data_IF_669372932477
#
_entry.id   IF_669372932477
#
_cell.length_a   1.000
_cell.length_b   1.000
_cell.length_c   1.000
_cell.angle_alpha   90.00
_cell.angle_beta   90.00
_cell.angle_gamma   90.00
#
_symmetry.space_group_name_H-M   'P 1'
#
loop_
_entity.id
_entity.type
_entity.pdbx_description
1 polymer ?
#
# COMPACT_ATOMS: atom_id res chain seq x y z
N UNK A 1 -18.50 -29.18 4.99
CA UNK A 1 -17.58 -28.34 4.28
C UNK A 1 -16.24 -29.04 3.78
N UNK A 2 -15.28 -28.93 3.12
CA UNK A 2 -14.56 -29.66 2.60
C UNK A 2 -13.54 -28.79 3.48
N UNK A 3 -12.53 -29.73 4.42
CA UNK A 3 -11.49 -29.52 5.05
C UNK A 3 -10.51 -28.52 4.09
N UNK A 4 -10.03 -27.79 3.98
CA UNK A 4 -9.53 -26.55 3.44
C UNK A 4 -7.83 -27.24 3.67
N UNK A 5 -7.30 -28.01 2.47
CA UNK A 5 -5.52 -28.35 2.64
C UNK A 5 -4.92 -26.92 3.24
N UNK A 6 -5.20 -26.18 3.20
CA UNK A 6 -4.27 -24.90 3.53
C UNK A 6 -4.99 -23.99 5.12
N UNK A 7 -5.00 -23.34 5.65
CA UNK A 7 -5.01 -22.68 6.56
C UNK A 7 -4.29 -21.10 6.03
N UNK A 8 -5.32 -20.66 5.13
CA UNK A 8 -4.86 -19.36 3.92
C UNK A 8 -5.10 -18.11 5.02
N UNK A 9 -5.59 -18.30 6.48
CA UNK A 9 -5.47 -16.90 7.19
C UNK A 9 -3.86 -16.87 8.04
N UNK A 10 -3.10 -17.89 7.74
CA UNK A 10 -1.93 -17.76 8.07
C UNK A 10 -0.75 -18.50 7.40
N UNK A 11 -1.27 -19.51 6.45
CA UNK A 11 -0.07 -19.29 5.49
C UNK A 11 0.89 -18.65 4.79
N UNK A 12 1.78 -18.40 5.23
CA UNK A 12 3.13 -17.53 4.49
C UNK A 12 3.45 -17.58 3.16
N UNK A 13 4.31 -16.82 2.53
CA UNK A 13 4.34 -17.18 1.03
C UNK A 13 5.73 -17.88 1.28
N UNK A 14 6.85 -18.27 2.18
CA UNK A 14 7.43 -18.77 2.02
C UNK A 14 7.46 -20.47 2.88
N UNK A 15 6.54 -20.41 3.39
CA UNK A 15 6.17 -21.84 3.44
C UNK A 15 5.34 -22.37 2.11
N UNK A 16 4.57 -21.62 1.62
CA UNK A 16 3.83 -21.92 0.41
C UNK A 16 4.68 -22.52 -0.71
N UNK A 17 6.00 -21.81 -0.45
CA UNK A 17 7.17 -21.67 -1.67
C UNK A 17 7.70 -23.60 -1.50
N UNK A 18 7.90 -23.35 0.30
CA UNK A 18 8.33 -24.64 0.82
C UNK A 18 7.75 -26.42 0.50
N UNK A 19 6.40 -25.90 0.81
CA UNK A 19 5.15 -27.03 0.02
C UNK A 19 5.41 -27.22 -1.48
N UNK A 20 5.26 -26.41 -1.91
CA UNK A 20 5.38 -26.69 -3.77
C UNK A 20 6.72 -27.02 -4.25
N UNK A 21 8.08 -26.75 -3.43
CA UNK A 21 9.64 -26.96 -3.90
C UNK A 21 9.29 -28.61 -3.07
N UNK A 22 8.50 -29.11 -1.75
CA UNK A 22 8.65 -30.52 -1.26
C UNK A 22 7.32 -31.17 -1.98
N UNK A 23 6.56 -30.61 -3.58
CA UNK A 23 5.60 -31.45 -4.41
C UNK A 23 4.99 -32.18 -3.31
N UNK A 24 4.43 -31.53 -2.06
CA UNK A 24 3.18 -31.64 -1.63
C UNK A 24 1.71 -31.08 -1.58
N UNK A 25 2.13 -29.98 -2.45
CA UNK A 25 1.27 -29.34 -2.98
C UNK A 25 1.66 -28.97 -4.83
N UNK A 26 0.52 -28.29 -5.40
CA UNK A 26 1.24 -27.80 -6.73
C UNK A 26 0.52 -26.34 -6.67
N UNK A 27 1.01 -25.31 -7.58
CA UNK A 27 0.69 -24.11 -7.56
C UNK A 27 -0.94 -23.70 -8.00
N UNK A 28 -1.46 -24.56 -8.76
CA UNK A 28 -2.77 -25.00 -9.13
C UNK A 28 -3.48 -25.24 -8.06
N UNK A 29 -3.44 -26.00 -7.13
CA UNK A 29 -4.40 -26.75 -6.08
C UNK A 29 -4.35 -25.47 -4.93
N UNK A 30 -2.95 -24.52 -4.69
CA UNK A 30 -3.17 -22.84 -4.06
C UNK A 30 -3.61 -21.92 -4.63
N UNK A 31 -3.61 -21.84 -6.15
CA UNK A 31 -4.35 -20.80 -6.73
C UNK A 31 -6.14 -21.01 -6.71
N UNK A 32 -6.36 -22.55 -6.69
CA UNK A 32 -7.94 -22.74 -6.28
C UNK A 32 -8.38 -22.76 -4.61
N UNK A 33 -7.42 -22.82 -4.12
CA UNK A 33 -7.57 -22.37 -2.56
C UNK A 33 -8.20 -21.15 -2.28
N UNK A 34 -6.96 -20.41 -2.80
CA UNK A 34 -7.03 -18.64 -2.87
C UNK A 34 -8.49 -18.19 -3.45
N UNK A 35 -8.34 -18.76 -4.65
CA UNK A 35 -10.23 -18.27 -5.34
C UNK A 35 -11.01 -18.74 -4.76
N UNK A 36 -11.35 -19.89 -3.91
CA UNK A 36 -12.16 -20.05 -3.07
C UNK A 36 -12.88 -19.52 -2.19
N UNK A 37 -11.89 -18.81 -1.46
CA UNK A 37 -11.60 -17.92 -0.38
C UNK A 37 -11.92 -16.10 -0.79
N UNK A 38 -11.48 -15.89 -2.01
CA UNK A 38 -12.27 -14.80 -2.82
C UNK A 38 -13.31 -14.93 -2.84
N UNK A 39 -14.08 -15.99 -3.77
CA UNK A 39 -15.14 -16.43 -3.84
C UNK A 39 -16.13 -15.98 -2.94
N UNK A 40 -16.30 -16.50 -1.52
CA UNK A 40 -16.58 -16.75 0.11
C UNK A 40 -16.63 -15.27 0.33
N UNK A 41 -15.52 -14.71 0.32
CA UNK A 41 -15.88 -13.17 0.99
C UNK A 41 -15.22 -12.03 0.69
N UNK A 42 -14.97 -11.72 -0.81
CA UNK A 42 -14.64 -10.44 -1.19
C UNK A 42 -16.08 -9.71 -1.96
N UNK A 43 -16.87 -10.18 -2.29
CA UNK A 43 -17.90 -9.38 -2.56
C UNK A 43 -19.24 -10.22 -1.46
N UNK A 44 -18.85 -11.93 -1.46
CA UNK A 44 -19.93 -12.52 -0.63
C UNK A 44 -19.55 -12.27 0.87
N UNK A 45 -20.38 -13.10 1.59
CA UNK A 45 -20.00 -13.48 3.06
C UNK A 45 -19.82 -12.25 3.77
N UNK A 46 -18.38 -12.39 4.27
CA UNK A 46 -18.06 -10.77 4.78
C UNK A 46 -18.01 -9.24 3.71
N UNK A 47 -18.10 -9.47 2.82
CA UNK A 47 -18.53 -8.42 1.76
C UNK A 47 -17.13 -7.60 1.74
N UNK A 48 -15.88 -8.02 1.79
CA UNK A 48 -14.62 -7.61 2.40
C UNK A 48 -14.18 -6.25 1.14
N UNK A 49 -14.65 -6.51 -0.32
CA UNK A 49 -14.21 -5.81 -1.14
C UNK A 49 -13.06 -5.24 -1.13
N UNK A 50 -12.07 -6.37 -0.79
CA UNK A 50 -10.47 -5.98 -1.16
C UNK A 50 -9.67 -6.31 -2.42
N UNK A 51 -10.49 -6.85 -3.10
CA UNK A 51 -10.08 -6.97 -4.82
C UNK A 51 -11.14 -6.01 -5.18
N UNK A 52 -10.65 -5.26 -6.19
CA UNK A 52 -11.40 -4.60 -7.65
C UNK A 52 -11.92 -5.38 -8.63
N UNK A 53 -10.85 -6.23 -9.03
CA UNK A 53 -11.10 -6.88 -10.12
C UNK A 53 -10.14 -8.53 -9.57
N UNK A 54 -10.35 -9.43 -10.32
CA UNK A 54 -9.65 -10.69 -10.20
C UNK A 54 -9.71 -11.04 -11.49
N UNK A 55 -8.60 -11.37 -11.81
CA UNK A 55 -8.18 -12.34 -12.94
C UNK A 55 -8.47 -13.38 -13.56
N UNK A 56 -8.87 -13.85 -14.39
CA UNK A 56 -10.00 -15.38 -15.05
C UNK A 56 -9.53 -16.28 -14.57
N UNK A 57 -10.18 -16.99 -13.78
CA UNK A 57 -10.06 -18.24 -13.03
C UNK A 57 -8.98 -19.49 -13.95
N UNK A 58 -9.60 -19.58 -15.04
CA UNK A 58 -9.25 -20.33 -16.22
C UNK A 58 -7.52 -20.21 -16.76
N UNK A 59 -7.43 -18.43 -16.91
CA UNK A 59 -6.02 -18.04 -17.12
C UNK A 59 -5.22 -18.24 -15.76
N UNK A 60 -5.39 -17.97 -14.61
CA UNK A 60 -5.11 -18.33 -13.62
C UNK A 60 -4.13 -19.86 -13.07
N UNK A 61 -5.52 -20.66 -13.60
CA UNK A 61 -5.19 -21.95 -13.30
C UNK A 61 -4.37 -22.55 -15.11
N UNK A 62 -4.10 -22.04 -16.07
CA UNK A 62 -3.49 -22.10 -16.76
C UNK A 62 -1.58 -21.57 -16.84
N UNK A 63 -1.80 -20.33 -15.83
CA UNK A 63 -0.44 -19.73 -15.70
C UNK A 63 0.37 -20.64 -14.32
N UNK A 64 -0.59 -20.96 -13.19
CA UNK A 64 -0.25 -21.61 -12.65
C UNK A 64 -0.04 -23.39 -12.77
N UNK A 65 -0.70 -24.05 -13.92
CA UNK A 65 -0.01 -24.99 -14.31
C UNK A 65 1.71 -25.34 -14.98
N UNK A 66 1.55 -23.78 -16.03
CA UNK A 66 2.67 -23.71 -16.49
C UNK A 66 3.73 -23.94 -15.54
N UNK A 67 3.68 -23.04 -13.90
CA UNK A 67 5.06 -22.69 -13.69
C UNK A 67 4.65 -24.24 -12.59
N UNK A 68 4.08 -25.05 -12.67
CA UNK A 68 4.58 -26.68 -11.96
C UNK A 68 5.00 -27.24 -12.76
N UNK A 69 4.81 -27.05 -14.04
CA UNK A 69 5.70 -27.87 -15.32
C UNK A 69 6.99 -27.37 -15.12
N UNK A 70 7.66 -26.01 -14.89
CA UNK A 70 8.74 -25.18 -14.86
C UNK A 70 9.61 -25.69 -13.68
N UNK A 71 8.73 -25.83 -12.83
CA UNK A 71 9.19 -26.28 -11.22
C UNK A 71 9.66 -27.95 -11.59
N UNK A 72 8.54 -28.98 -12.25
CA UNK A 72 8.83 -30.32 -12.21
C UNK A 72 10.31 -30.95 -13.41
N UNK A 73 10.53 -29.59 -14.43
CA UNK A 73 11.43 -29.91 -14.76
C UNK A 73 12.99 -28.88 -14.73
N UNK A 74 12.88 -28.57 -13.55
CA UNK A 74 13.71 -28.03 -12.62
C UNK A 74 14.25 -26.78 -13.16
N UNK A 75 13.29 -25.73 -14.02
CA UNK A 75 13.46 -24.30 -14.41
C UNK A 75 12.66 -23.33 -13.83
N UNK A 76 12.48 -23.62 -12.28
CA UNK A 76 12.05 -22.55 -11.37
C UNK A 76 12.46 -21.34 -11.76
N UNK A 77 12.15 -19.93 -11.56
CA UNK A 77 12.19 -18.67 -12.02
C UNK A 77 13.00 -18.10 -10.80
N UNK A 78 12.37 -18.44 -9.44
CA UNK A 78 12.46 -17.51 -8.36
C UNK A 78 12.38 -18.64 -7.09
N UNK A 79 12.92 -17.91 -5.86
CA UNK A 79 12.02 -18.23 -4.41
C UNK A 79 10.14 -18.13 -4.52
N UNK A 80 10.27 -17.11 -5.51
CA UNK A 80 8.80 -16.78 -5.02
C UNK A 80 8.17 -17.77 -6.70
N UNK A 81 8.81 -18.37 -7.17
CA UNK A 81 8.22 -19.16 -8.40
C UNK A 81 6.75 -20.00 -7.92
N UNK A 82 5.47 -19.51 -8.53
CA UNK A 82 4.52 -20.00 -8.39
C UNK A 82 3.45 -19.66 -7.36
N UNK A 83 4.10 -18.38 -6.46
CA UNK A 83 3.71 -18.01 -5.34
C UNK A 83 2.64 -16.72 -5.66
N UNK A 84 0.94 -16.71 -5.24
CA UNK A 84 0.29 -15.75 -5.32
C UNK A 84 0.71 -14.47 -5.28
N UNK A 85 0.46 -13.83 -5.66
CA UNK A 85 -0.01 -11.86 -4.87
C UNK A 85 -1.03 -11.22 -5.87
N UNK A 86 -1.44 -9.86 -4.97
CA UNK A 86 -2.32 -9.03 -5.66
C UNK A 86 -1.59 -7.51 -5.70
N UNK A 87 -1.67 -6.62 -6.37
CA UNK A 87 -1.37 -5.06 -6.15
C UNK A 87 -2.16 -4.29 -6.62
N UNK A 88 -2.08 -2.78 -6.28
CA UNK A 88 -3.19 -1.93 -5.91
C UNK A 88 -3.40 -1.71 -7.10
N UNK A 89 -4.71 -1.08 -7.31
CA UNK A 89 -5.13 -0.80 -8.17
C UNK A 89 -4.35 0.26 -9.00
N UNK A 90 -3.34 0.81 -8.86
CA UNK A 90 -2.69 1.90 -9.61
C UNK A 90 -1.32 1.36 -10.36
N UNK A 91 -0.80 0.15 -10.88
CA UNK A 91 -0.15 -0.62 -11.86
C UNK A 91 -0.69 -0.67 -12.94
N UNK A 92 -0.63 -0.29 -13.82
CA UNK A 92 -1.11 -0.80 -15.51
C UNK A 92 -0.62 -2.13 -15.57
N UNK A 93 -1.26 -2.74 -16.57
CA UNK A 93 -1.63 -4.37 -16.63
C UNK A 93 -1.96 -4.26 -17.65
N UNK A 94 -1.62 -5.11 -18.91
CA UNK A 94 -1.86 -5.71 -20.43
C UNK A 94 -3.03 -6.35 -20.42
N UNK A 95 -3.94 -5.67 -21.08
CA UNK A 95 -5.03 -6.83 -21.64
C UNK A 95 -5.22 -8.03 -21.33
N UNK A 96 -4.03 -8.84 -22.50
CA UNK A 96 -3.87 -10.17 -21.51
C UNK A 96 -4.19 -10.79 -20.62
N UNK A 97 -4.10 -10.05 -19.06
CA UNK A 97 -3.65 -10.55 -17.95
C UNK A 97 -5.42 -10.97 -17.37
N UNK A 98 -6.22 -9.86 -18.20
CA UNK A 98 -7.59 -9.52 -17.59
C UNK A 98 -8.16 -8.65 -16.66
N UNK A 99 -7.01 -7.86 -15.62
CA UNK A 99 -7.08 -6.92 -15.28
C UNK A 99 -6.88 -5.50 -15.62
N UNK A 100 -7.64 -4.52 -15.79
CA UNK A 100 -7.91 -3.74 -15.90
C UNK A 100 -7.17 -2.92 -14.72
N UNK A 101 -7.04 -1.28 -14.79
CA UNK A 101 -6.24 -0.32 -14.06
C UNK A 101 -6.92 0.64 -13.66
N UNK A 102 -7.78 0.96 -13.02
CA UNK A 102 -8.71 2.22 -12.33
C UNK A 102 -8.69 2.96 -12.04
N UNK A 103 -7.32 2.94 -11.06
CA UNK A 103 -7.10 4.07 -10.04
C UNK A 103 -8.83 4.19 -8.96
N UNK A 104 -9.24 3.43 -9.10
CA UNK A 104 -10.71 3.14 -8.43
C UNK A 104 -11.50 3.95 -9.31
N UNK A 105 -11.54 4.59 -10.05
CA UNK A 105 -12.13 5.55 -10.88
C UNK A 105 -12.74 4.90 -12.54
N UNK A 106 -14.38 5.21 -12.32
CA UNK A 106 -15.05 4.70 -13.44
C UNK A 106 -14.59 5.14 -14.92
N UNK A 107 -14.15 6.23 -14.97
CA UNK A 107 -13.54 6.98 -15.74
C UNK A 107 -12.71 6.40 -17.15
N UNK A 108 -11.47 5.52 -15.96
CA UNK A 108 -10.82 3.84 -16.78
C UNK A 108 -11.47 2.97 -16.26
N UNK A 109 -12.38 2.67 -16.50
CA UNK A 109 -12.99 1.21 -16.58
C UNK A 109 -12.84 0.64 -17.81
N UNK A 110 -12.86 1.31 -18.92
CA UNK A 110 -13.02 1.39 -19.80
C UNK A 110 -11.66 1.17 -20.67
N UNK A 111 -10.72 1.56 -20.03
CA UNK A 111 -9.35 2.37 -20.54
C UNK A 111 -8.83 0.88 -21.03
N UNK A 112 -7.44 1.03 -22.10
CA UNK A 112 -7.02 -0.51 -22.29
C UNK A 112 -5.11 -0.18 -22.34
N UNK A 113 -4.63 -0.78 -21.38
CA UNK A 113 -3.53 -0.58 -21.19
C UNK A 113 -3.10 -0.79 -22.34
N UNK A 114 -1.51 0.15 -22.80
CA UNK A 114 -0.74 -0.24 -23.58
C UNK A 114 0.57 -1.33 -23.31
N UNK A 115 0.57 -1.39 -22.13
CA UNK A 115 1.54 -2.62 -21.99
C UNK A 115 1.67 -3.19 -19.79
N UNK A 116 2.50 -4.06 -19.36
CA UNK A 116 2.34 -4.39 -17.96
C UNK A 116 3.33 -3.04 -17.16
N UNK A 117 2.94 -2.49 -16.42
CA UNK A 117 3.85 -1.52 -15.34
C UNK A 117 5.72 -2.49 -14.86
N UNK A 118 6.34 -1.96 -15.45
CA UNK A 118 8.11 -2.61 -14.88
C UNK A 118 8.02 -3.35 -13.86
N UNK A 119 8.04 -3.13 -12.78
CA UNK A 119 7.45 -3.59 -11.65
C UNK A 119 6.84 -4.86 -11.37
N UNK A 120 5.57 -4.81 -12.20
CA UNK A 120 4.53 -6.13 -12.56
C UNK A 120 4.97 -7.10 -13.21
N UNK A 121 5.71 -6.31 -14.27
CA UNK A 121 6.35 -7.47 -15.74
C UNK A 121 7.80 -8.21 -14.49
N UNK A 122 8.11 -7.87 -14.28
CA UNK A 122 9.32 -7.80 -13.01
C UNK A 122 8.69 -9.19 -12.51
N UNK A 123 8.21 -8.93 -11.43
CA UNK A 123 7.53 -10.05 -10.48
C UNK A 123 6.95 -11.50 -11.22
N UNK A 124 6.45 -11.02 -12.63
CA UNK A 124 5.49 -12.12 -13.51
C UNK A 124 6.69 -12.69 -14.14
N UNK A 125 7.90 -12.10 -14.28
CA UNK A 125 8.98 -12.75 -14.68
C UNK A 125 9.63 -13.55 -13.47
N UNK A 126 9.54 -13.06 -12.05
CA UNK A 126 10.24 -14.04 -11.10
C UNK A 126 9.49 -15.32 -10.81
N UNK A 127 7.96 -15.47 -11.65
CA UNK A 127 7.49 -16.58 -11.66
C UNK A 127 6.02 -16.71 -10.52
N UNK A 128 6.15 -15.25 -10.42
CA UNK A 128 4.86 -15.05 -9.18
C UNK A 128 3.07 -14.96 -10.31
N UNK A 129 2.49 -14.79 -9.54
CA UNK A 129 0.91 -15.11 -9.98
C UNK A 129 0.40 -13.87 -9.45
N UNK A 130 -0.32 -13.10 -9.94
CA UNK A 130 -0.78 -11.88 -10.05
C UNK A 130 -2.23 -12.52 -9.83
N UNK A 131 -3.00 -12.42 -8.97
CA UNK A 131 -4.78 -13.38 -8.74
C UNK A 131 -5.48 -11.77 -9.20
N UNK A 132 -5.36 -10.50 -8.37
CA UNK A 132 -6.18 -9.80 -8.75
C UNK A 132 -5.64 -8.26 -8.55
N UNK A 133 -6.36 -6.82 -8.65
CA UNK A 133 -6.02 -5.83 -8.27
C UNK A 133 -7.01 -5.70 -7.17
N UNK A 134 -6.00 -4.96 -5.96
CA UNK A 134 -6.32 -4.66 -4.83
C UNK A 134 -7.23 -3.48 -4.78
N UNK A 135 -8.47 -3.14 -4.57
CA UNK A 135 -9.25 -2.09 -4.21
C UNK A 135 -8.35 -0.95 -3.13
N UNK A 136 -8.77 0.56 -3.51
CA UNK A 136 -7.79 1.84 -3.06
C UNK A 136 -9.27 2.72 -2.64
N UNK A 137 -8.59 3.72 -1.93
CA UNK A 137 -8.98 4.98 -2.03
C UNK A 137 -8.89 5.56 -3.11
N UNK A 138 -10.01 6.13 -3.74
CA UNK A 138 -10.50 6.06 -5.07
C UNK A 138 -8.96 7.71 -5.42
N UNK A 139 -8.19 7.35 -6.87
CA UNK A 139 -7.26 8.54 -6.84
C UNK A 139 -5.87 8.87 -5.83
N UNK A 140 -6.26 7.38 -5.03
CA UNK A 140 -5.24 7.61 -4.40
C UNK A 140 -5.64 8.52 -2.79
N UNK A 141 -6.59 8.63 -2.39
CA UNK A 141 -7.08 10.00 -1.79
C UNK A 141 -7.15 10.76 -2.36
N UNK A 142 -6.63 11.71 -3.25
CA UNK A 142 -6.82 12.96 -4.09
C UNK A 142 -8.16 13.47 -4.85
N UNK A 143 -9.28 13.79 -3.94
CA UNK A 143 -10.72 13.82 -4.64
C UNK A 143 -11.19 14.99 -4.07
N UNK A 144 -11.39 15.16 -2.54
CA UNK A 144 -12.19 15.48 -1.23
C UNK A 144 -11.21 15.33 -0.37
N UNK A 145 -11.47 16.54 0.13
CA UNK A 145 -10.72 16.42 1.98
C UNK A 145 -11.15 15.45 2.87
N UNK A 146 -12.37 15.13 2.63
CA UNK A 146 -13.14 14.35 3.42
C UNK A 146 -13.86 13.19 2.39
N UNK A 147 -12.71 12.59 1.91
CA UNK A 147 -12.96 11.48 1.27
C UNK A 147 -12.70 10.25 2.23
N UNK A 148 -13.71 9.41 2.08
CA UNK A 148 -13.82 8.04 2.84
C UNK A 148 -12.80 6.77 2.38
N UNK A 149 -11.50 6.95 3.24
CA UNK A 149 -10.73 5.97 3.20
C UNK A 149 -10.95 4.25 2.47
N UNK A 150 -10.45 3.36 2.04
CA UNK A 150 -10.85 2.54 1.02
C UNK A 150 -12.00 2.40 0.83
N UNK A 151 -12.40 3.83 0.26
CA UNK A 151 -13.59 3.84 -0.72
C UNK A 151 -13.19 4.13 -2.21
N UNK A 152 -13.95 3.32 -3.12
CA UNK A 152 -14.18 3.68 -4.49
C UNK A 152 -15.14 3.71 -5.13
N UNK A 153 -15.60 4.48 -6.37
CA UNK A 153 -17.12 4.10 -7.16
C UNK A 153 -16.67 2.79 -7.94
N UNK A 154 -15.74 2.08 -8.09
CA UNK A 154 -15.34 1.23 -9.08
C UNK A 154 -15.30 -0.26 -7.91
N UNK A 155 -14.86 -0.32 -6.85
CA UNK A 155 -14.54 -1.16 -5.94
C UNK A 155 -15.40 -1.26 -4.93
N UNK A 156 -16.38 -0.19 -4.27
CA UNK A 156 -17.19 0.12 -2.81
C UNK A 156 -16.33 0.40 -2.11
N UNK A 157 -16.48 0.30 -0.97
CA UNK A 157 -16.11 0.03 0.23
C UNK A 157 -15.38 -1.06 0.92
N UNK A 158 -14.02 -0.80 0.93
CA UNK A 158 -13.04 -2.09 1.55
C UNK A 158 -13.16 -1.90 2.88
N UNK A 159 -13.52 -3.08 3.43
CA UNK A 159 -13.35 -3.45 5.06
C UNK A 159 -12.40 -4.15 5.62
N UNK A 160 -11.87 -3.53 6.52
CA UNK A 160 -11.15 -4.12 7.91
C UNK A 160 -11.57 -5.46 7.66
N UNK A 161 -10.86 -6.47 7.67
CA UNK A 161 -11.02 -7.99 8.12
C UNK A 161 -11.50 -7.98 9.96
N UNK A 162 -10.87 -7.07 10.54
CA UNK A 162 -10.73 -6.85 12.28
C UNK A 162 -11.82 -6.21 12.64
N UNK A 163 -12.71 -5.64 12.03
CA UNK A 163 -14.01 -4.43 12.50
C UNK A 163 -15.32 -4.97 11.72
N UNK A 164 -16.02 -5.41 13.04
CA UNK A 164 -17.32 -6.38 12.83
C UNK A 164 -18.49 -5.09 12.36
N UNK A 165 -19.19 -5.19 11.83
CA UNK A 165 -20.25 -4.44 11.53
C UNK A 165 -19.55 -3.50 10.14
N UNK A 166 -18.12 -3.66 9.64
CA UNK A 166 -17.97 -2.70 8.72
C UNK A 166 -17.68 -1.31 9.35
N UNK A 167 -17.09 -0.40 8.38
CA UNK A 167 -16.70 1.27 8.46
C UNK A 167 -18.56 1.64 9.23
N UNK A 168 -18.46 2.17 10.51
CA UNK A 168 -18.78 3.34 11.19
C UNK A 168 -19.59 4.42 10.60
N UNK A 169 -20.68 4.82 10.78
CA UNK A 169 -21.41 6.00 10.18
C UNK A 169 -20.92 7.32 11.03
N UNK A 170 -20.08 7.72 9.69
CA UNK A 170 -19.67 9.62 11.24
C UNK A 170 -18.05 9.20 11.32
N UNK A 171 -17.86 8.28 10.90
CA UNK A 171 -16.63 7.85 11.21
C UNK A 171 -15.72 8.79 10.72
N UNK A 172 -13.93 9.34 11.29
CA UNK A 172 -13.54 10.26 10.84
C UNK A 172 -12.61 9.37 9.83
N UNK A 173 -11.89 10.41 8.73
CA UNK A 173 -10.80 9.83 7.64
C UNK A 173 -10.18 8.80 7.87
N UNK A 174 -9.39 8.51 9.47
CA UNK A 174 -9.03 7.67 9.30
C UNK A 174 -9.31 6.65 11.03
N UNK A 175 -10.48 6.71 11.32
CA UNK A 175 -11.08 6.50 12.53
C UNK A 175 -10.38 4.76 12.81
N UNK A 176 -11.67 4.30 13.78
CA UNK A 176 -11.34 3.24 14.28
C UNK A 176 -11.33 1.66 13.03
N UNK A 177 -12.95 2.20 12.89
CA UNK A 177 -12.98 1.35 11.43
C UNK A 177 -13.04 1.23 10.65
N UNK A 178 -11.50 2.63 9.93
CA UNK A 178 -11.67 2.39 8.74
C UNK A 178 -10.46 1.26 8.73
N UNK A 179 -10.57 0.77 7.61
CA UNK A 179 -9.55 -0.05 6.90
C UNK A 179 -7.77 0.87 7.07
N UNK A 180 -7.81 1.76 7.04
CA UNK A 180 -6.73 2.84 6.32
C UNK A 180 -6.57 2.99 5.22
N UNK A 181 -5.58 3.62 4.39
CA UNK A 181 -5.76 3.61 2.85
C UNK A 181 -4.39 4.26 2.94
N UNK A 182 -3.99 4.97 1.36
CA UNK A 182 -4.57 4.36 0.08
C UNK A 182 -4.59 2.91 0.21
N UNK A 183 -4.04 2.41 0.27
CA UNK A 183 -3.39 0.68 -0.09
C UNK A 183 -4.26 -0.20 0.25
N UNK A 184 -6.08 -0.02 0.76
CA UNK A 184 -6.63 -0.58 1.76
C UNK A 184 -6.72 -1.68 1.38
N UNK A 185 -7.63 -2.51 -0.20
CA UNK A 185 -7.24 -3.88 -0.44
C UNK A 185 -6.14 -4.55 -0.62
N UNK A 186 -4.95 -4.06 -0.71
CA UNK A 186 -3.87 -4.80 -0.83
C UNK A 186 -3.65 -5.39 0.74
N UNK A 187 -4.21 -4.20 2.05
CA UNK A 187 -3.64 -4.97 3.59
C UNK A 187 -4.83 -5.93 3.68
N UNK A 188 -6.38 -5.73 3.24
CA UNK A 188 -7.58 -6.35 3.66
C UNK A 188 -7.33 -7.81 3.04
N UNK A 189 -6.82 -8.19 1.53
CA UNK A 189 -6.51 -9.11 0.57
C UNK A 189 -5.45 -10.29 1.38
N UNK A 190 -4.21 -9.71 2.02
CA UNK A 190 -3.16 -10.24 2.31
C UNK A 190 -4.03 -10.93 4.04
N UNK A 191 -4.81 -9.60 4.90
CA UNK A 191 -5.26 -10.29 6.58
C UNK A 191 -5.94 -11.37 6.33
N UNK A 192 -7.14 -11.14 5.37
CA UNK A 192 -7.94 -12.01 4.75
C UNK A 192 -8.17 -13.34 4.13
N UNK A 193 -6.66 -13.73 4.14
CA UNK A 193 -5.94 -14.60 3.33
C UNK A 193 -6.11 -15.18 1.76
N UNK A 194 -6.63 -14.09 1.21
CA UNK A 194 -6.73 -13.83 -0.49
C UNK A 194 -5.54 -14.08 -1.06
N UNK A 195 -4.41 -13.53 -0.74
CA UNK A 195 -3.13 -13.52 -0.98
C UNK A 195 -2.23 -13.88 -0.02
N UNK A 196 -0.82 -14.48 0.07
CA UNK A 196 -0.16 -14.68 0.94
C UNK A 196 1.09 -12.95 0.60
N UNK A 197 0.89 -12.47 -0.02
CA UNK A 197 2.02 -11.08 -0.43
C UNK A 197 0.97 -10.17 -0.70
N UNK A 198 1.09 -8.61 -0.85
CA UNK A 198 0.17 -7.75 -1.52
C UNK A 198 1.55 -6.87 -1.64
N UNK A 199 1.11 -5.79 -2.91
CA UNK A 199 2.50 -4.82 -2.99
C UNK A 199 1.07 -3.64 -3.56
N UNK A 200 1.90 -1.84 -3.10
CA UNK A 200 0.79 -1.27 -2.21
C UNK A 200 2.02 0.25 -3.03
N UNK A 201 1.30 1.69 -2.63
CA UNK A 201 2.04 2.43 -3.01
C UNK A 201 1.55 3.83 -1.96
N UNK A 202 3.08 4.50 -1.72
CA UNK A 202 2.85 5.57 -0.50
C UNK A 202 3.66 6.60 -0.89
N UNK A 203 3.06 7.66 -0.79
CA UNK A 203 3.44 9.39 -0.52
C UNK A 203 3.92 9.57 1.02
N UNK A 204 3.00 9.43 1.64
CA UNK A 204 2.68 8.96 3.25
C UNK A 204 1.69 8.07 3.75
N UNK A 205 2.17 7.23 4.50
CA UNK A 205 0.71 6.52 5.68
C UNK A 205 0.25 5.51 4.51
N UNK A 206 -0.25 5.43 3.10
CA UNK A 206 -0.49 4.72 2.28
C UNK A 206 -0.12 3.37 2.31
N UNK A 207 0.90 2.68 2.95
CA UNK A 207 0.93 1.23 2.88
C UNK A 207 1.42 0.98 4.41
N UNK A 208 2.21 1.66 5.30
CA UNK A 208 2.26 1.27 6.36
C UNK A 208 0.98 1.28 7.38
N UNK A 209 -0.29 2.71 7.18
CA UNK A 209 -1.66 2.60 8.43
C UNK A 209 -2.49 1.53 7.61
N UNK A 210 -3.01 0.98 6.23
CA UNK A 210 -3.97 0.15 6.17
C UNK A 210 -3.10 -1.27 6.76
N UNK A 211 -1.93 -1.35 6.54
CA UNK A 211 -1.18 -2.64 7.08
C UNK A 211 -0.97 -2.63 8.79
N UNK A 212 -0.67 -1.78 9.35
CA UNK A 212 -0.73 -1.77 11.01
C UNK A 212 -2.37 -2.05 10.85
N UNK A 213 -3.49 -1.40 10.60
CA UNK A 213 -4.95 -1.83 10.98
C UNK A 213 -5.23 -2.69 10.52
N UNK A 214 -4.90 -4.12 9.55
CA UNK A 214 -5.06 -5.04 9.38
C UNK A 214 -4.17 -5.98 9.75
N UNK A 215 -3.11 -6.14 10.95
CA UNK A 215 -2.12 -6.49 11.36
C UNK A 215 -1.59 -7.40 10.48
N UNK A 216 -0.82 -6.64 9.78
CA UNK A 216 0.37 -7.15 8.90
C UNK A 216 1.54 -6.32 9.35
N UNK A 217 2.33 -6.60 8.68
CA UNK A 217 4.08 -6.47 8.46
C UNK A 217 3.99 -5.83 7.26
N UNK A 218 4.68 -4.17 7.15
CA UNK A 218 4.59 -3.62 5.87
C UNK A 218 6.05 -3.01 6.02
N UNK A 219 6.92 -2.74 4.50
CA UNK A 219 7.66 -1.98 4.44
C UNK A 219 7.75 -0.75 3.03
N UNK A 220 7.45 0.38 2.96
CA UNK A 220 7.38 1.24 1.84
C UNK A 220 9.07 1.55 1.29
N UNK A 221 9.50 0.85 0.20
CA UNK A 221 10.79 1.62 -0.10
C UNK A 221 11.27 2.68 -0.16
N UNK A 222 12.64 2.76 0.00
CA UNK A 222 13.28 4.26 -0.08
C UNK A 222 12.67 4.72 -1.52
N UNK A 223 12.44 6.27 -1.38
CA UNK A 223 12.53 6.68 -2.63
C UNK A 223 13.22 6.30 -3.74
N UNK A 224 12.18 6.60 -4.94
CA UNK A 224 12.98 6.61 -6.15
C UNK A 224 13.69 4.90 -6.19
N UNK A 225 13.70 3.96 -5.25
CA UNK A 225 14.28 2.64 -5.78
C UNK A 225 13.58 1.79 -6.53
N UNK A 226 12.68 1.93 -6.35
CA UNK A 226 11.94 0.85 -7.36
C UNK A 226 11.21 1.44 -8.24
N UNK A 227 11.69 0.58 -9.65
CA UNK A 227 10.40 1.60 -10.31
C UNK A 227 9.04 1.68 -10.62
N UNK A 228 8.73 3.04 -10.60
CA UNK A 228 6.93 3.13 -10.39
C UNK A 228 6.55 3.73 -12.43
N UNK A 229 7.36 3.44 -13.41
CA UNK A 229 6.14 3.82 -14.08
C UNK A 229 4.99 2.86 -14.56
N UNK A 230 4.42 3.54 -15.28
CA UNK A 230 2.96 2.99 -15.51
C UNK A 230 2.26 2.85 -13.98
N UNK A 231 2.12 3.68 -13.04
CA UNK A 231 1.68 3.66 -11.53
C UNK A 231 1.05 4.94 -11.76
N UNK A 232 0.04 5.15 -11.29
CA UNK A 232 -0.86 5.98 -10.57
C UNK A 232 -0.26 6.40 -9.39
N UNK A 233 0.23 8.35 -9.41
CA UNK A 233 0.75 8.44 -8.22
C UNK A 233 0.64 9.75 -8.57
N UNK A 234 1.17 10.54 -7.43
CA UNK A 234 1.10 11.79 -7.07
C UNK A 234 2.22 12.48 -7.53
N UNK A 235 3.79 12.10 -7.08
CA UNK A 235 5.12 12.91 -7.23
C UNK A 235 6.13 11.83 -7.78
N UNK A 236 7.42 11.40 -8.54
CA UNK A 236 7.86 10.87 -8.51
C UNK A 236 9.34 11.14 -7.81
N UNK A 237 9.36 12.03 -6.86
CA UNK A 237 10.05 12.41 -5.71
C UNK A 237 9.47 11.55 -4.64
N UNK A 238 7.83 11.88 -4.18
CA UNK A 238 7.38 11.13 -2.88
C UNK A 238 7.09 9.67 -3.08
N UNK A 239 6.15 9.54 -4.06
CA UNK A 239 5.95 8.06 -4.30
C UNK A 239 6.99 7.00 -4.44
N UNK A 240 6.46 5.89 -3.19
CA UNK A 240 7.44 5.11 -3.08
C UNK A 240 6.41 3.44 -3.25
N UNK A 241 6.93 2.66 -4.23
CA UNK A 241 6.58 1.33 -3.78
C UNK A 241 7.05 0.65 -2.39
N UNK A 242 5.83 -0.35 -2.23
CA UNK A 242 5.96 -1.47 -0.98
C UNK A 242 4.92 -2.47 -1.06
N UNK A 243 5.34 -3.64 -0.33
CA UNK A 243 4.83 -4.36 0.74
C UNK A 243 4.15 -4.94 1.74
N UNK A 244 3.23 -5.92 1.71
CA UNK A 244 2.57 -6.57 2.65
C UNK A 244 2.37 -7.62 3.11
N UNK A 245 2.59 -8.31 4.19
CA UNK A 245 2.68 -9.96 4.09
C UNK A 245 2.56 -9.84 5.33
N UNK A 246 2.16 -11.35 6.08
CA UNK A 246 1.61 -12.14 7.90
C UNK A 246 2.71 -12.28 8.59
N UNK A 247 4.59 -11.98 7.86
CA UNK A 247 5.74 -12.44 8.45
C UNK A 247 7.02 -11.58 7.71
N UNK A 248 7.53 -11.48 8.97
CA UNK A 248 8.64 -10.34 8.34
C UNK A 248 9.66 -10.92 7.58
N UNK A 249 9.76 -12.82 7.10
CA UNK A 249 10.23 -13.42 6.44
C UNK A 249 9.74 -12.83 4.91
N UNK A 250 8.60 -13.29 5.32
CA UNK A 250 7.85 -12.56 3.20
C UNK A 250 7.91 -11.65 2.84
N UNK A 251 7.86 -10.62 3.96
CA UNK A 251 7.94 -9.04 3.41
C UNK A 251 9.59 -8.82 3.33
N UNK A 252 10.83 -9.59 3.66
CA UNK A 252 12.01 -9.51 3.11
C UNK A 252 12.04 -9.95 1.94
N UNK A 253 11.46 -11.13 1.52
CA UNK A 253 11.55 -11.80 0.04
C UNK A 253 11.03 -10.72 -0.67
N UNK A 254 9.70 -10.78 -0.60
CA UNK A 254 8.92 -9.48 -1.41
C UNK A 254 10.13 -8.23 -1.66
N UNK A 255 10.19 -7.55 -0.31
CA UNK A 255 11.49 -6.62 -0.44
C UNK A 255 12.66 -6.70 -1.72
N UNK A 256 12.86 -7.43 -1.59
CA UNK A 256 14.07 -7.56 -2.14
C UNK A 256 13.61 -8.01 -3.53
N UNK A 257 12.82 -8.57 -3.71
CA UNK A 257 11.96 -8.75 -5.33
C UNK A 257 11.56 -7.54 -6.02
N UNK A 258 10.93 -6.84 -5.54
CA UNK A 258 11.07 -5.60 -5.40
C UNK A 258 11.92 -4.41 -5.84
N UNK A 259 12.92 -4.69 -5.24
CA UNK A 259 14.91 -4.02 -5.25
C UNK A 259 15.62 -4.37 -6.18
N UNK A 260 15.02 -5.88 -6.70
CA UNK A 260 15.82 -6.46 -7.76
C UNK A 260 16.66 -7.02 -7.82
N UNK A 261 16.81 -7.17 -5.77
CA UNK A 261 18.32 -7.72 -5.12
C UNK A 261 18.59 -9.34 -5.33
N UNK A 262 19.37 -9.84 -5.14
CA UNK A 262 19.69 -11.13 -4.66
C UNK A 262 19.36 -11.79 -3.38
N UNK A 263 18.07 -13.01 -2.99
CA UNK A 263 17.53 -12.46 -1.76
C UNK A 263 18.20 -13.70 -1.07
N UNK A 264 19.30 -13.52 0.16
CA UNK A 264 19.76 -14.75 0.77
C UNK A 264 18.48 -15.43 1.71
N UNK A 265 17.45 -16.26 1.21
CA UNK A 265 16.03 -16.60 1.74
C UNK A 265 16.35 -17.02 3.26
N UNK A 266 17.03 -16.68 4.09
CA UNK A 266 17.74 -17.00 5.44
C UNK A 266 17.99 -15.72 6.22
N UNK A 267 16.90 -15.41 6.85
CA UNK A 267 16.97 -14.04 7.84
C UNK A 267 18.03 -14.75 9.24
N UNK A 268 18.06 -16.24 9.31
CA UNK A 268 18.47 -16.79 10.12
C UNK A 268 17.85 -16.40 11.49
N UNK A 269 19.13 -16.62 12.49
CA UNK A 269 18.65 -16.29 14.39
C UNK A 269 18.78 -14.96 14.30
N UNK A 270 18.77 -13.87 13.65
CA UNK A 270 19.29 -12.34 13.97
C UNK A 270 18.67 -11.50 14.78
N UNK A 271 18.85 -11.56 15.78
CA UNK A 271 18.53 -10.86 16.91
C UNK A 271 19.01 -9.06 17.01
N UNK A 272 17.78 -8.56 17.51
CA UNK A 272 18.39 -6.71 17.55
C UNK A 272 19.42 -6.93 19.23
N UNK A 273 19.96 -7.47 19.20
CA UNK A 273 21.11 -7.51 20.52
C UNK A 273 22.04 -6.79 19.74
N UNK A 274 22.06 -5.36 20.73
CA UNK A 274 23.36 -4.35 20.44
C UNK A 274 22.91 -3.58 19.61
N UNK A 275 21.33 -3.40 19.16
CA UNK A 275 21.04 -2.46 18.33
C UNK A 275 20.40 -1.43 19.46
N UNK A 276 20.48 0.25 18.63
CA UNK A 276 20.67 1.34 19.41
C UNK A 276 18.99 1.92 19.20
N UNK A 277 17.88 1.62 19.49
CA UNK A 277 16.67 2.10 19.25
C UNK A 277 16.32 3.22 19.83
N UNK A 278 15.70 4.15 19.08
CA UNK A 278 14.97 5.68 19.99
C UNK A 278 13.68 5.61 19.55
N UNK A 279 12.81 5.50 20.77
CA UNK A 279 11.46 5.80 20.70
C UNK A 279 11.27 7.06 20.57
N UNK A 280 10.22 7.12 20.37
CA UNK A 280 9.62 8.77 19.99
C UNK A 280 8.35 8.74 21.11
N UNK A 281 7.81 10.00 21.91
CA UNK A 281 7.02 9.98 22.90
C UNK A 281 5.61 9.38 22.01
N UNK A 282 4.71 9.00 22.83
CA UNK A 282 3.16 8.18 22.13
C UNK A 282 2.46 9.70 22.10
N UNK A 283 2.31 10.92 23.19
CA UNK A 283 1.52 12.05 23.14
C UNK A 283 2.17 12.72 21.53
N UNK A 284 1.50 13.17 20.79
CA UNK A 284 2.19 13.76 19.65
C UNK A 284 2.42 13.02 18.69
N UNK A 285 3.04 12.02 18.82
CA UNK A 285 2.76 11.35 17.04
C UNK A 285 2.11 10.49 16.73
N UNK A 286 0.65 10.46 17.55
CA UNK A 286 -0.68 10.20 16.74
C UNK A 286 -1.45 10.88 16.15
N UNK A 287 -2.28 10.44 15.45
CA UNK A 287 -2.95 11.51 14.32
C UNK A 287 -3.87 12.48 15.38
N UNK A 288 -3.47 13.67 14.76
CA UNK A 288 -4.29 14.98 15.82
C UNK A 288 -6.18 14.08 15.51
N UNK A 289 -7.17 15.06 16.92
CA UNK A 289 -8.70 14.15 16.63
C UNK A 289 -9.00 14.45 15.24
N UNK A 290 -8.80 15.77 14.29
CA UNK A 290 -9.42 15.94 13.48
C UNK A 290 -9.68 14.72 12.52
N UNK A 291 -8.06 14.12 12.37
CA UNK A 291 -8.35 12.43 11.69
C UNK A 291 -8.48 11.52 12.24
N UNK A 292 -8.14 11.23 13.68
CA UNK A 292 -8.71 9.87 14.35
C UNK A 292 -9.17 10.46 15.57
N UNK A 293 -10.38 9.32 16.39
CA UNK A 293 -10.90 10.03 17.70
C UNK A 293 -9.86 9.18 18.44
N UNK A 294 -9.42 9.33 19.42
CA UNK A 294 -8.60 8.49 20.39
C UNK A 294 -9.17 8.24 21.60
N UNK A 295 -10.34 7.24 22.05
CA UNK A 295 -11.21 6.78 23.16
C UNK A 295 -9.89 6.79 24.05
N UNK A 296 -10.40 6.97 25.24
CA UNK A 296 -9.30 6.80 26.56
C UNK A 296 -8.68 5.62 26.92
N UNK A 297 -9.44 4.55 26.57
CA UNK A 297 -9.20 3.17 26.72
C UNK A 297 -8.37 2.48 25.90
N UNK A 298 -8.42 3.38 24.34
CA UNK A 298 -7.48 3.13 23.05
C UNK A 298 -5.88 3.86 23.61
N UNK A 299 -6.08 4.91 23.98
CA UNK A 299 -4.78 5.31 24.19
C UNK A 299 -4.25 4.73 25.43
N UNK A 300 -4.82 4.67 26.44
CA UNK A 300 -4.25 3.59 28.07
C UNK A 300 -3.97 2.14 27.21
N UNK A 301 -4.71 1.31 26.11
CA UNK A 301 -4.06 0.45 25.29
C UNK A 301 -2.83 0.54 24.40
N UNK A 302 -2.76 1.90 23.97
CA UNK A 302 -1.88 2.38 22.80
C UNK A 302 -0.38 2.51 23.91
N UNK A 303 -0.36 2.96 24.88
CA UNK A 303 0.69 3.31 25.89
C UNK A 303 1.17 2.65 26.59
N UNK A 304 0.36 1.31 27.07
CA UNK A 304 0.75 -0.01 27.42
C UNK A 304 1.44 -0.51 26.28
N UNK A 305 0.87 -0.85 25.01
CA UNK A 305 1.69 -1.65 24.50
C UNK A 305 2.91 -1.11 23.48
N UNK A 306 2.58 0.24 23.74
CA UNK A 306 4.56 1.09 23.45
C UNK A 306 5.67 0.82 24.64
N UNK A 307 5.42 0.48 26.00
CA UNK A 307 6.18 0.49 27.13
C UNK A 307 6.28 -1.03 27.00
N UNK A 308 5.72 -2.04 26.59
CA UNK A 308 5.68 -3.16 26.32
C UNK A 308 6.80 -3.37 25.49
N UNK A 309 6.41 -3.01 24.45
CA UNK A 309 7.27 -3.13 23.36
C UNK A 309 8.76 -2.51 23.36
N UNK A 310 9.07 -1.13 24.05
CA UNK A 310 10.39 -0.87 24.90
C UNK A 310 10.99 -1.93 25.48
N UNK A 311 10.39 -2.47 26.21
CA UNK A 311 10.56 -3.16 27.75
C UNK A 311 11.03 -4.34 26.91
N UNK A 312 10.32 -4.84 25.73
CA UNK A 312 11.10 -6.27 25.08
C UNK A 312 11.84 -6.30 24.44
N UNK A 313 12.19 -5.01 23.67
CA UNK A 313 13.16 -5.19 23.19
C UNK A 313 14.69 -4.78 23.88
N UNK A 314 14.47 -4.11 24.81
CA UNK A 314 15.53 -4.26 26.27
C UNK A 314 15.66 -5.88 26.58
N UNK A 315 14.97 -6.28 26.68
CA UNK A 315 15.14 -7.74 27.36
C UNK A 315 15.85 -8.84 26.10
N UNK A 316 15.60 -8.24 25.17
CA UNK A 316 16.13 -8.78 23.83
C UNK A 316 17.80 -8.26 23.49
N UNK A 317 18.14 -7.40 24.15
CA UNK A 317 19.66 -7.00 23.85
C UNK A 317 20.08 -5.74 23.34
N UNK A 318 18.69 -5.24 23.04
CA UNK A 318 18.77 -3.82 22.00
C UNK A 318 18.60 -2.77 23.24
N UNK A 319 19.48 -1.53 23.17
CA UNK A 319 20.02 -0.56 23.93
C UNK A 319 19.08 0.64 23.51
N UNK A 320 18.15 0.97 24.47
CA UNK A 320 16.05 1.42 23.95
C UNK A 320 16.72 3.14 25.04
N UNK A 321 16.64 3.86 23.93
CA UNK A 321 16.35 5.37 24.50
C UNK A 321 14.73 6.07 24.38
N UNK A 322 14.32 6.34 25.30
CA UNK A 322 12.78 6.66 25.22
C UNK A 322 12.89 7.99 25.28
N UNK A 323 11.45 8.48 24.55
CA UNK A 323 11.39 10.26 24.79
C UNK A 323 12.00 10.72 23.94
N UNK A 324 12.56 10.37 22.51
CA UNK A 324 13.67 11.35 21.86
C UNK A 324 13.17 11.93 21.25
N UNK A 325 14.06 13.13 21.03
CA UNK A 325 13.57 14.94 21.13
C UNK A 325 13.40 14.84 19.38
N UNK A 326 12.39 14.51 18.45
CA UNK A 326 12.33 14.17 16.72
C UNK A 326 11.23 15.19 16.82
N UNK A 327 11.37 16.80 16.17
CA UNK A 327 10.02 17.27 16.07
C UNK A 327 9.29 16.59 15.64
N UNK A 328 7.83 16.86 15.70
CA UNK A 328 6.12 16.28 15.28
C UNK A 328 6.18 16.71 13.81
N UNK A 329 5.65 15.98 12.68
CA UNK A 329 5.69 16.62 11.53
C UNK A 329 4.70 17.70 11.13
N UNK A 330 3.83 18.00 11.74
CA UNK A 330 2.59 19.02 11.09
C UNK A 330 3.57 20.29 10.63
N UNK A 331 4.10 21.06 11.77
CA UNK A 331 4.17 22.23 11.53
C UNK A 331 6.25 21.62 10.89
N UNK A 332 6.83 20.95 10.87
CA UNK A 332 8.16 20.87 10.38
C UNK A 332 7.98 21.08 8.69
N UNK A 333 6.96 20.33 8.25
CA UNK A 333 6.23 20.50 6.90
C UNK A 333 5.89 21.68 6.17
N UNK A 334 6.00 23.00 6.65
CA UNK A 334 5.14 23.72 6.44
C UNK A 334 6.47 24.77 5.76
N UNK A 335 5.93 25.63 5.03
CA UNK A 335 6.47 26.93 3.91
C UNK A 335 5.76 27.81 3.11
N UNK A 336 5.94 28.80 4.24
CA UNK A 336 5.13 29.67 3.33
C UNK A 336 3.72 29.89 3.51
N UNK A 337 3.08 29.41 4.58
CA UNK A 337 1.64 28.58 4.90
C UNK A 337 1.48 27.97 4.39
N UNK A 338 1.99 27.19 3.36
CA UNK A 338 1.66 25.63 2.40
C UNK A 338 1.92 24.51 2.84
N UNK A 339 1.57 23.42 2.80
CA UNK A 339 1.84 21.76 3.32
C UNK A 339 3.08 21.68 2.52
N UNK A 340 4.09 21.29 2.77
CA UNK A 340 5.22 21.01 1.31
C UNK A 340 4.58 19.65 0.75
N UNK A 341 4.40 18.57 1.30
CA UNK A 341 3.66 17.48 0.84
C UNK A 341 2.93 17.49 0.01
N UNK A 342 1.57 18.33 -0.01
CA UNK A 342 0.39 18.70 -0.87
C UNK A 342 1.27 19.37 -2.04
N UNK A 343 1.65 20.72 -1.65
CA UNK A 343 1.99 21.82 -3.10
C UNK A 343 3.52 20.90 -4.01
N UNK A 344 4.23 20.26 -3.62
CA UNK A 344 5.15 19.23 -4.61
C UNK A 344 4.07 18.11 -5.21
N UNK A 345 3.20 17.28 -4.15
CA UNK A 345 2.71 16.64 -4.63
C UNK A 345 1.69 16.79 -6.07
N UNK A 346 0.89 17.90 -5.45
CA UNK A 346 -0.20 18.45 -6.81
C UNK A 346 0.39 18.53 -7.62
N UNK A 347 1.45 19.69 -7.56
CA UNK A 347 2.49 20.70 -8.76
C UNK A 347 2.40 19.34 -9.76
N UNK A 348 3.29 18.16 -9.56
CA UNK A 348 3.84 16.93 -10.27
C UNK A 348 2.65 16.08 -10.57
N UNK A 349 1.55 16.08 -9.64
CA UNK A 349 0.57 15.07 -10.69
C UNK A 349 0.12 15.84 -11.86
N UNK A 350 -0.37 17.02 -11.37
CA UNK A 350 -1.13 17.68 -13.07
C UNK A 350 -0.39 18.11 -14.13
N UNK A 351 1.34 18.22 -13.55
CA UNK A 351 2.39 18.58 -15.04
C UNK A 351 2.71 17.54 -15.35
N UNK A 352 2.66 15.88 -14.58
CA UNK A 352 3.71 14.84 -15.17
C UNK A 352 3.41 13.95 -14.67
N UNK A 353 2.65 13.72 -13.30
CA UNK A 353 2.32 12.39 -13.51
C UNK A 353 0.92 11.95 -13.88
N UNK A 354 -0.11 12.32 -13.88
CA UNK A 354 -1.61 11.90 -14.26
C UNK A 354 -1.29 12.16 -15.65
N UNK A 355 -0.73 13.23 -16.58
CA UNK A 355 -0.74 13.13 -18.19
C UNK A 355 0.08 11.68 -18.37
N UNK A 356 1.37 11.45 -17.57
CA UNK A 356 2.18 10.45 -18.18
C UNK A 356 1.30 8.79 -18.06
N UNK A 357 0.57 8.88 -17.17
CA UNK A 357 -0.48 7.79 -16.40
C UNK A 357 -1.77 7.43 -17.48
N UNK A 358 -2.37 8.78 -18.12
CA UNK A 358 -3.15 8.70 -18.89
C UNK A 358 -2.96 7.94 -20.35
N UNK A 359 -1.34 8.80 -20.72
CA UNK A 359 -0.91 8.40 -22.09
C UNK A 359 -0.20 6.40 -21.98
N UNK A 360 -0.15 5.95 -20.64
CA UNK A 360 -0.53 4.59 -20.86
C UNK A 360 -1.46 3.60 -21.72
N UNK A 361 -2.77 4.72 -21.54
CA UNK A 361 -3.84 3.71 -22.07
C UNK A 361 -4.25 4.26 -23.91
N UNK A 362 -4.70 3.43 -24.42
CA UNK A 362 -5.26 3.73 -25.74
C UNK A 362 -6.77 2.11 -25.88
N UNK A 363 -7.12 2.08 -25.94
CA UNK A 363 -8.34 4.04 -25.95
C UNK A 363 -8.13 4.27 -24.33
N UNK A 364 -8.88 5.48 -24.26
CA UNK A 364 -8.94 5.98 -22.97
C UNK A 364 -10.19 7.07 -23.04
N UNK A 365 -11.18 7.23 -22.24
CA UNK A 365 -12.27 8.08 -22.24
C UNK A 365 -11.85 9.38 -21.84
N UNK A 366 -11.09 9.73 -21.44
CA UNK A 366 -10.30 10.60 -20.28
C UNK A 366 -8.90 11.25 -21.06
N UNK A 367 -8.43 11.73 -21.09
CA UNK A 367 -7.34 12.61 -21.41
C UNK A 367 -6.23 13.70 -20.73
N UNK A 368 -7.39 14.36 -20.21
CA UNK A 368 -6.79 15.23 -19.14
C UNK A 368 -7.48 15.37 -17.80
N UNK A 369 -7.12 15.99 -16.67
CA UNK A 369 -8.03 16.01 -15.02
C UNK A 369 -9.06 16.81 -15.64
N UNK A 370 -9.37 17.97 -16.53
CA UNK A 370 -10.38 18.29 -16.55
C UNK A 370 -11.37 18.11 -17.12
N UNK A 371 -11.39 16.91 -17.85
CA UNK A 371 -11.67 15.55 -18.88
C UNK A 371 -12.37 14.71 -17.48
N UNK A 372 -11.23 14.54 -16.83
CA UNK A 372 -12.04 13.72 -15.54
C UNK A 372 -12.82 14.30 -14.29
N UNK A 373 -12.80 15.98 -14.00
CA UNK A 373 -13.73 16.63 -13.52
C UNK A 373 -14.96 16.20 -14.47
N UNK A 374 -14.98 16.49 -15.81
CA UNK A 374 -16.19 16.70 -16.27
C UNK A 374 -16.78 14.63 -16.51
N UNK A 375 -16.56 14.25 -16.48
CA UNK A 375 -16.58 13.17 -16.69
C UNK A 375 -17.22 12.43 -15.54
N UNK A 376 -16.47 13.08 -13.90
CA UNK A 376 -17.48 12.88 -12.73
C UNK A 376 -18.70 13.21 -12.58
N UNK A 377 -18.99 14.48 -13.25
CA UNK A 377 -20.13 15.20 -12.90
C UNK A 377 -21.44 15.23 -14.32
N UNK A 378 -20.59 14.29 -15.56
CA UNK A 378 -21.59 14.04 -16.14
C UNK A 378 -22.30 12.54 -15.82
N UNK A 379 -21.51 11.97 -15.15
CA UNK A 379 -22.14 10.44 -14.22
C UNK A 379 -22.16 10.75 -12.69
N UNK A 380 -22.50 11.65 -12.34
CA UNK A 380 -22.76 12.12 -10.79
C UNK A 380 -22.89 11.17 -9.90
N UNK A 381 -23.95 10.06 -10.26
CA UNK A 381 -24.49 9.19 -9.88
C UNK A 381 -23.84 8.01 -9.71
N UNK A 382 -22.88 7.43 -9.94
CA UNK A 382 -21.67 6.63 -10.22
C UNK A 382 -20.58 7.11 -9.51
N UNK A 383 -20.02 8.31 -9.92
CA UNK A 383 -18.95 8.84 -9.38
C UNK A 383 -18.96 9.34 -7.88
N UNK A 384 -20.24 10.29 -7.86
CA UNK A 384 -20.42 10.77 -6.54
C UNK A 384 -21.41 10.52 -6.29
N UNK A 385 -22.05 9.47 -5.93
CA UNK A 385 -22.95 8.93 -5.09
C UNK A 385 -23.42 9.69 -3.73
N UNK A 386 -24.48 9.38 -3.17
CA UNK A 386 -24.58 9.88 -1.62
C UNK A 386 -23.87 8.91 -0.89
N UNK A 387 -23.19 10.27 0.15
CA UNK A 387 -22.10 10.19 1.11
C UNK A 387 -21.12 9.86 0.59
N UNK A 388 -20.65 10.41 -0.84
CA UNK A 388 -19.05 10.77 -1.35
C UNK A 388 -19.27 12.10 -2.22
N UNK A 389 -20.20 12.64 -2.24
CA UNK A 389 -20.67 13.83 -3.11
C UNK A 389 -19.56 14.68 -3.75
N UNK A 390 -18.22 14.70 -3.13
CA UNK A 390 -17.03 15.65 -3.29
C UNK A 390 -16.34 15.38 -4.78
N UNK A 391 -15.71 16.60 -5.00
CA UNK A 391 -14.43 16.51 -5.93
C UNK A 391 -13.57 17.96 -6.03
N UNK A 392 -13.58 18.31 -5.08
CA UNK A 392 -13.30 19.63 -4.75
C UNK A 392 -11.64 19.71 -5.06
N UNK A 393 -11.10 18.98 -4.21
CA UNK A 393 -9.55 19.01 -4.55
C UNK A 393 -8.98 18.68 -6.59
N UNK A 394 -10.05 18.24 -7.19
CA UNK A 394 -9.51 17.82 -8.80
C UNK A 394 -10.14 18.89 -8.97
N UNK A 395 -11.67 19.81 -8.54
CA UNK A 395 -11.34 20.82 -9.02
C UNK A 395 -10.81 22.10 -9.25
N UNK A 396 -9.85 22.11 -8.05
CA UNK A 396 -9.27 23.14 -7.61
C UNK A 396 -8.00 23.66 -8.30
N UNK A 397 -7.45 21.62 -8.66
CA UNK A 397 -6.66 21.57 -9.76
C UNK A 397 -6.97 21.97 -11.24
N UNK A 398 -8.04 21.68 -11.65
CA UNK A 398 -8.01 22.45 -12.95
C UNK A 398 -8.38 23.88 -13.16
N UNK A 399 -7.09 24.12 -13.82
CA UNK A 399 -6.24 25.38 -14.46
C UNK A 399 -5.90 26.40 -13.61
N UNK A 400 -4.97 25.37 -12.01
CA UNK A 400 -4.76 26.47 -11.32
C UNK A 400 -2.84 26.60 -11.97
N UNK A 401 -2.35 28.18 -11.84
CA UNK A 401 -1.16 28.00 -12.33
C UNK A 401 -0.27 27.31 -11.42
N UNK A 402 0.74 26.95 -11.33
CA UNK A 402 1.58 26.00 -10.31
C UNK A 402 2.86 26.70 -10.73
N UNK A 403 3.60 27.22 -9.63
CA UNK A 403 5.00 27.61 -9.95
C UNK A 403 5.79 26.30 -9.80
N UNK A 404 6.80 25.94 -10.91
CA UNK A 404 7.66 25.02 -10.49
C UNK A 404 8.76 25.50 -9.93
N UNK A 405 9.15 26.28 -9.92
CA UNK A 405 10.91 27.11 -8.95
C UNK A 405 10.21 27.29 -7.67
N UNK A 406 8.79 27.58 -6.70
CA UNK A 406 8.86 27.50 -5.31
C UNK A 406 8.85 25.97 -5.47
N UNK A 407 7.89 24.66 -6.32
CA UNK A 407 8.11 23.16 -6.05
C UNK A 407 9.24 23.12 -5.39
N UNK A 408 10.35 23.34 -6.64
CA UNK A 408 11.44 22.68 -6.58
C UNK A 408 12.68 22.98 -4.77
N UNK A 409 11.94 24.38 -4.52
CA UNK A 409 12.47 25.25 -3.38
C UNK A 409 11.62 24.40 -2.15
N UNK A 410 10.65 24.30 -2.03
CA UNK A 410 9.95 23.23 -1.33
C UNK A 410 10.60 21.89 -1.13
N UNK A 411 10.34 21.20 -2.06
CA UNK A 411 11.43 19.66 -2.21
C UNK A 411 12.84 19.76 -1.71
N UNK A 412 13.81 21.09 -1.81
CA UNK A 412 15.10 21.12 -1.04
C UNK A 412 14.89 21.37 -0.05
N UNK A 413 13.82 22.27 0.89
CA UNK A 413 13.42 22.35 2.01
C UNK A 413 12.97 21.15 2.77
N UNK A 414 12.32 20.23 2.12
CA UNK A 414 12.11 19.18 2.73
C UNK A 414 12.72 18.31 2.84
N UNK A 415 13.48 18.23 2.17
CA UNK A 415 14.70 17.35 2.33
C UNK A 415 15.55 17.64 3.47
N UNK A 416 16.00 18.74 3.13
CA UNK A 416 17.16 19.77 4.36
C UNK A 416 16.16 19.40 5.58
N UNK A 417 15.66 19.61 5.68
CA UNK A 417 14.49 19.57 7.50
C UNK A 417 14.46 17.58 7.53
N UNK A 418 14.01 17.23 6.77
CA UNK A 418 13.59 16.06 7.32
C UNK A 418 14.76 14.69 7.05
N UNK A 419 15.94 14.96 6.62
CA UNK A 419 17.44 14.33 6.76
C UNK A 419 18.01 14.86 7.87
N UNK A 420 17.98 16.90 8.22
CA UNK A 420 18.32 17.12 9.66
C UNK A 420 17.82 16.33 10.95
N UNK A 421 16.63 16.41 10.84
CA UNK A 421 15.99 15.63 12.00
C UNK A 421 15.88 14.34 12.18
N UNK A 422 16.18 13.45 11.08
CA UNK A 422 16.65 12.23 11.60
C UNK A 422 17.81 11.73 12.06
N UNK A 423 19.16 12.39 11.13
CA UNK A 423 20.20 12.28 11.41
C UNK A 423 20.72 12.89 12.99
N UNK A 424 20.16 13.86 13.04
CA UNK A 424 20.17 14.30 14.93
C UNK A 424 20.26 13.09 15.61
N UNK A 425 18.55 12.12 15.22
CA UNK A 425 18.89 11.30 16.24
C UNK A 425 19.25 9.80 16.12
N UNK A 426 19.59 9.36 14.62
CA UNK A 426 20.87 8.61 14.14
C UNK A 426 21.71 8.54 13.82
N UNK A 427 22.44 9.89 14.58
CA UNK A 427 23.65 9.74 15.36
C UNK A 427 24.54 8.97 16.63
N UNK A 428 22.95 9.17 17.53
CA UNK A 428 23.54 8.31 18.72
C UNK A 428 22.58 6.91 18.60
N UNK A 429 21.91 6.82 17.37
CA UNK A 429 20.71 5.85 17.26
C UNK A 429 20.89 4.51 15.91
N UNK A 430 20.58 3.67 16.18
CA UNK A 430 20.67 3.02 14.81
C UNK A 430 19.08 2.96 13.86
N UNK A 431 18.23 3.09 14.74
CA UNK A 431 16.25 2.91 14.64
C UNK A 431 15.96 4.10 15.29
N UNK A 432 15.11 4.27 14.60
CA UNK A 432 13.87 5.27 15.25
C UNK A 432 12.64 4.13 15.20
N UNK A 433 11.79 4.52 16.31
CA UNK A 433 10.66 3.96 16.66
C UNK A 433 9.66 4.75 17.10
N UNK A 434 8.49 4.26 16.57
CA UNK A 434 7.43 5.41 16.45
C UNK A 434 5.94 4.04 16.87
N UNK A 435 4.75 4.52 16.86
CA UNK A 435 3.39 3.93 16.55
C UNK A 435 3.45 4.09 15.05
N UNK A 436 2.84 2.52 14.85
CA UNK A 436 2.88 2.27 13.17
C UNK A 436 2.03 3.26 12.37
N UNK A 437 0.81 3.49 12.93
CA UNK A 437 -0.53 4.18 12.92
C UNK A 437 0.17 5.89 13.31
N UNK A 438 1.04 6.29 13.08
CA UNK A 438 1.09 7.58 13.42
C UNK A 438 2.15 8.50 12.27
N UNK A 439 2.94 9.71 12.50
CA UNK A 439 3.36 10.41 11.44
C UNK A 439 4.35 10.12 10.98
N UNK A 440 5.69 9.00 11.71
CA UNK A 440 7.00 9.16 11.77
C UNK A 440 7.04 8.56 9.97
N UNK A 441 6.30 7.53 9.44
CA UNK A 441 6.66 7.71 7.96
C UNK A 441 6.76 9.23 6.57
N UNK A 442 5.86 10.24 7.41
CA UNK A 442 6.27 11.37 7.00
C UNK A 442 7.91 11.94 6.59
N UNK A 443 8.30 11.74 8.02
CA UNK A 443 10.15 12.24 7.75
C UNK A 443 11.05 10.78 6.93
N UNK A 444 10.43 9.77 6.70
CA UNK A 444 10.81 9.00 6.13
C UNK A 444 10.66 8.86 4.64
N UNK A 445 9.32 9.55 4.27
CA UNK A 445 9.18 10.49 2.54
C UNK A 445 9.94 11.57 2.30
N UNK A 446 9.67 12.68 3.50
CA UNK A 446 10.84 13.99 3.44
C UNK A 446 12.60 14.08 3.31
N UNK A 447 12.92 12.70 4.03
CA UNK A 447 14.21 12.67 3.81
C UNK A 447 14.96 12.09 2.44
N UNK A 448 13.95 11.34 1.74
CA UNK A 448 14.54 11.28 0.41
C UNK A 448 15.87 9.67 0.57
N UNK A 449 16.37 10.10 -0.33
CA UNK A 449 17.65 8.96 -0.99
C UNK A 449 19.00 10.12 -0.57
#
# INVERSE_FOLDING_TARGET
MASSQFDLLRLTATEAARLLDARTTTSVELVKAYLAQIDAHNHSGLKLNALISAAPADLLIATARKLDQERSSGSRRSSLHGIPFVCKDVFVTHPSLGLPTTAGAPCFQTAVARRTSPVIEHLLRMGMILIGKANMTEFCGLKTPDHTTGWSPTGGQTQSPYVFGGLEEGEKVIGHSSPGGSSSGSASAVAAGFVPLSIGTEVCNSIVTPASRAGLYALKCGNETVNGDGCFGFSKHLDCIGGMSKSVEDLAVLISALLQRENPFDLGNRCCDGVRIAFTELEGWIWPDRACSWPGDTLLQMDNCHAETASKLKSLGSQVTENVNLPTPWAEFEMDGENMFTEISLFEFVNERLPAFINEFNPCEVRSLAEIVAYNEQNRDICMPRGHEGQTDLTNLVGAARDGANQKAMLAEMRRRGKLALDKVLEDHDVIASIADGPLPMYAAAAGK
#
